data_IF_641464542443
#
_entry.id   IF_641464542443
#
_cell.length_a   1.000
_cell.length_b   1.000
_cell.length_c   1.000
_cell.angle_alpha   90.00
_cell.angle_beta   90.00
_cell.angle_gamma   90.00
#
_symmetry.space_group_name_H-M   'P 1'
#
loop_
_entity.id
_entity.type
_entity.pdbx_description
1 polymer ?
#
# COMPACT_ATOMS: atom_id res chain seq x y z
N UNK A 1 -19.87 -3.93 14.31
CA UNK A 1 -19.46 -4.42 12.96
C UNK A 1 -19.90 -3.30 11.76
N UNK A 2 -21.19 -2.26 12.27
CA UNK A 2 -21.28 -1.28 11.42
C UNK A 2 -20.57 -0.56 11.00
N UNK A 3 -20.30 -0.17 12.10
CA UNK A 3 -18.49 1.02 11.55
C UNK A 3 -17.96 0.62 10.43
N UNK A 4 -17.70 -0.14 10.18
CA UNK A 4 -16.11 -0.47 9.04
C UNK A 4 -17.15 -0.37 7.56
N UNK A 5 -18.11 -0.75 7.58
CA UNK A 5 -19.04 -0.78 6.25
C UNK A 5 -18.91 0.03 5.25
N UNK A 6 -19.10 1.71 5.55
CA UNK A 6 -18.65 2.36 4.43
C UNK A 6 -17.53 2.12 4.22
N UNK A 7 -15.90 1.93 4.82
CA UNK A 7 -14.78 1.74 4.47
C UNK A 7 -14.70 0.47 3.58
N UNK A 8 -15.45 -0.19 3.86
CA UNK A 8 -15.03 -1.98 3.13
C UNK A 8 -16.18 -1.23 1.70
N UNK A 9 -17.07 -0.40 1.08
CA UNK A 9 -17.37 -0.11 -0.03
C UNK A 9 -16.40 0.38 -0.49
N UNK A 10 -15.77 1.41 0.24
CA UNK A 10 -14.77 2.34 -0.88
C UNK A 10 -13.89 1.45 -0.90
N UNK A 11 -13.46 0.33 -0.26
CA UNK A 11 -12.71 -0.20 -0.91
C UNK A 11 -12.57 -1.21 -2.20
N UNK A 12 -13.86 -1.33 -2.31
CA UNK A 12 -14.54 -2.57 -3.16
C UNK A 12 -14.44 -1.17 -4.96
N UNK A 13 -15.05 -0.20 -4.48
CA UNK A 13 -14.48 1.29 -5.56
C UNK A 13 -13.33 1.29 -6.06
N UNK A 14 -12.04 1.72 -4.85
CA UNK A 14 -11.07 1.89 -5.02
C UNK A 14 -10.51 0.54 -5.64
N UNK A 15 -10.71 -1.05 -5.88
CA UNK A 15 -10.53 -2.19 -6.00
C UNK A 15 -10.65 -1.90 -7.90
N UNK A 16 -12.05 -1.43 -8.33
CA UNK A 16 -12.33 -1.68 -9.49
C UNK A 16 -12.23 -0.44 -10.53
N UNK A 17 -11.52 0.81 -9.32
CA UNK A 17 -10.61 1.59 -10.11
C UNK A 17 -9.49 1.05 -10.70
N UNK A 18 -8.83 0.78 -9.94
CA UNK A 18 -7.02 0.07 -10.14
C UNK A 18 -7.44 -1.17 -10.65
N UNK A 19 -8.37 -2.42 -10.88
CA UNK A 19 -8.26 -3.16 -11.78
C UNK A 19 -8.68 -2.76 -13.51
N UNK A 20 -9.61 -1.66 -13.92
CA UNK A 20 -9.61 -0.99 -14.57
C UNK A 20 -8.59 -0.27 -15.40
N UNK A 21 -7.31 0.59 -14.45
CA UNK A 21 -6.50 1.51 -15.13
C UNK A 21 -5.67 1.16 -15.74
N UNK A 22 -5.14 -0.17 -15.87
CA UNK A 22 -4.47 -0.76 -17.37
C UNK A 22 -4.60 -0.42 -18.61
N UNK A 23 -6.29 -0.23 -18.82
CA UNK A 23 -7.06 -0.53 -19.96
C UNK A 23 -7.00 1.43 -20.34
N UNK A 24 -7.13 2.06 -19.86
CA UNK A 24 -6.93 3.58 -19.45
C UNK A 24 -6.24 4.17 -20.33
N UNK A 25 -6.36 4.84 -21.55
CA UNK A 25 -5.67 5.61 -22.84
C UNK A 25 -5.11 6.95 -21.89
N UNK A 26 -3.79 6.84 -21.11
CA UNK A 26 -3.34 7.43 -20.57
C UNK A 26 -1.92 8.44 -21.16
N UNK A 27 -1.98 9.67 -21.68
CA UNK A 27 -0.65 10.49 -21.47
C UNK A 27 -0.33 10.76 -19.84
N UNK A 28 -1.19 10.87 -19.18
CA UNK A 28 -1.17 11.37 -17.64
C UNK A 28 -1.79 10.81 -16.84
N UNK A 29 -1.65 10.57 -15.75
CA UNK A 29 -2.06 9.40 -14.71
C UNK A 29 -2.88 10.38 -14.03
N UNK A 30 -4.47 9.74 -14.21
CA UNK A 30 -5.52 10.36 -14.12
C UNK A 30 -5.69 10.36 -12.06
N UNK A 31 -6.15 11.71 -11.50
CA UNK A 31 -6.05 11.76 -10.21
C UNK A 31 -7.43 10.84 -9.58
N UNK A 32 -8.33 10.09 -10.31
CA UNK A 32 -8.98 9.18 -9.53
C UNK A 32 -8.13 8.02 -8.96
N UNK A 33 -7.21 7.89 -10.30
CA UNK A 33 -5.85 6.69 -9.50
C UNK A 33 -5.32 6.38 -8.40
N UNK A 34 -4.39 7.80 -8.74
CA UNK A 34 -3.90 8.49 -7.94
C UNK A 34 -4.82 8.37 -6.26
N UNK A 35 -6.12 9.12 -6.29
CA UNK A 35 -6.79 9.08 -5.26
C UNK A 35 -7.22 7.37 -4.90
N UNK A 36 -7.51 6.40 -5.58
CA UNK A 36 -7.83 5.13 -5.25
C UNK A 36 -6.68 4.76 -4.55
N UNK A 37 -5.24 4.34 -4.79
CA UNK A 37 -4.15 3.88 -4.48
C UNK A 37 -4.12 4.85 -2.19
N UNK A 38 -4.00 5.95 -2.86
CA UNK A 38 -3.15 6.76 -1.44
C UNK A 38 -4.47 6.30 -0.23
N UNK A 39 -6.02 6.65 -0.87
CA UNK A 39 -6.86 6.14 0.33
C UNK A 39 -7.43 4.40 0.70
N UNK A 40 -7.09 3.99 -0.46
CA UNK A 40 -7.17 2.52 -0.10
C UNK A 40 -5.85 1.92 1.24
N UNK A 41 -4.50 2.93 1.04
CA UNK A 41 -4.06 2.53 2.00
C UNK A 41 -4.18 2.97 3.12
N UNK A 42 -4.71 4.18 2.99
CA UNK A 42 -5.02 4.85 4.37
C UNK A 42 -6.36 3.65 5.14
N UNK A 43 -7.10 3.57 4.33
CA UNK A 43 -8.77 2.69 4.83
C UNK A 43 -7.78 1.49 5.31
N UNK A 44 -7.13 0.91 4.64
CA UNK A 44 -6.59 -0.75 5.16
C UNK A 44 -5.94 -0.77 6.13
N UNK A 45 -5.16 0.22 6.41
CA UNK A 45 -4.34 0.65 7.97
C UNK A 45 -4.68 1.07 8.67
N UNK A 46 -5.91 1.75 8.46
CA UNK A 46 -6.58 1.94 9.56
C UNK A 46 -7.56 0.91 9.85
N UNK A 47 -8.01 0.11 8.95
CA UNK A 47 -9.19 -1.57 9.19
C UNK A 47 -8.08 -2.61 9.76
N UNK A 48 -7.24 -2.38 9.71
CA UNK A 48 -5.73 -3.13 10.43
C UNK A 48 -5.53 -2.73 11.83
N UNK A 49 -5.24 -1.95 12.11
CA UNK A 49 -5.10 -0.74 13.54
C UNK A 49 -6.25 -1.25 14.05
N UNK A 50 -7.45 -0.88 14.08
CA UNK A 50 -8.80 -0.70 14.44
C UNK A 50 -9.47 -2.17 14.78
N UNK A 51 -8.46 -3.53 14.07
CA UNK A 51 -8.82 -4.87 14.16
C UNK A 51 -10.29 -4.90 14.18
N UNK A 52 -10.53 -4.48 12.61
CA UNK A 52 -11.68 -4.52 11.73
C UNK A 52 -11.35 -5.40 10.75
N UNK A 53 -10.04 -5.65 10.63
CA UNK A 53 -10.11 -7.38 9.36
C UNK A 53 -9.39 -8.40 10.59
N UNK A 54 -9.53 -9.94 9.86
CA UNK A 54 -8.69 -10.87 10.69
C UNK A 54 -7.80 -10.74 11.35
N UNK A 55 -7.15 -11.60 12.21
CA UNK A 55 -5.45 -11.55 12.72
C UNK A 55 -4.44 -12.44 11.46
N UNK A 56 -5.50 -13.23 10.40
CA UNK A 56 -4.77 -13.99 9.38
C UNK A 56 -4.74 -12.80 8.75
N UNK A 57 -5.06 -11.60 8.04
CA UNK A 57 -5.19 -10.88 7.14
C UNK A 57 -3.99 -10.01 7.39
N UNK A 58 -4.66 -9.54 8.85
CA UNK A 58 -3.54 -8.53 9.69
C UNK A 58 -1.89 -9.19 9.64
N UNK A 59 -1.77 -10.54 9.44
CA UNK A 59 -0.38 -11.01 9.14
C UNK A 59 -0.02 -11.22 7.94
N UNK A 60 -0.74 -10.94 6.54
CA UNK A 60 -0.36 -11.14 5.38
C UNK A 60 0.59 -10.10 5.01
N UNK A 61 1.22 -10.82 3.99
CA UNK A 61 2.74 -10.64 3.04
C UNK A 61 2.40 -10.32 1.50
N UNK A 62 2.72 -9.85 1.12
CA UNK A 62 2.78 -9.69 -0.68
C UNK A 62 4.07 -9.79 -1.12
N UNK A 63 4.12 -10.59 -2.26
CA UNK A 63 4.87 -10.57 -2.28
C UNK A 63 5.64 -9.48 -3.46
N UNK A 64 6.84 -8.59 -3.66
CA UNK A 64 6.27 -7.38 -4.47
C UNK A 64 8.27 -7.36 -4.81
N UNK A 65 8.10 -7.10 -5.88
CA UNK A 65 9.62 -6.56 -6.66
C UNK A 65 9.89 -5.37 -5.94
N UNK A 66 11.14 -5.07 -5.36
CA UNK A 66 11.82 -4.17 -5.12
C UNK A 66 13.04 -3.56 -5.82
N UNK A 67 13.73 -2.59 -5.99
CA UNK A 67 14.41 -1.80 -6.37
C UNK A 67 15.66 -0.87 -5.58
N UNK A 68 16.90 -1.37 -5.90
CA UNK A 68 17.23 -0.79 -4.98
C UNK A 68 17.49 1.06 -5.29
N UNK A 69 17.66 1.45 -3.86
CA UNK A 69 17.37 3.44 -4.63
C UNK A 69 18.85 3.66 -3.83
N UNK A 70 19.43 4.54 -5.39
CA UNK A 70 20.36 5.29 -5.66
C UNK A 70 19.74 6.92 -5.16
N UNK A 71 19.91 7.00 -3.32
CA UNK A 71 19.32 7.99 -2.67
C UNK A 71 20.65 9.04 -2.99
N UNK A 72 20.56 10.72 -3.32
CA UNK A 72 21.52 11.29 -2.99
C UNK A 72 22.31 10.82 -1.55
N UNK A 73 23.49 11.97 -1.53
CA UNK A 73 24.54 12.26 0.02
C UNK A 73 23.50 12.81 0.53
N UNK A 74 23.66 12.30 2.15
CA UNK A 74 22.54 13.33 2.89
C UNK A 74 22.98 14.65 3.20
N UNK A 75 24.20 14.91 2.82
CA UNK A 75 24.47 16.51 2.65
C UNK A 75 24.09 17.46 1.57
N UNK A 76 23.52 16.79 0.82
CA UNK A 76 22.84 17.60 -0.59
C UNK A 76 21.91 17.84 -0.02
N UNK A 77 20.86 19.42 -0.68
CA UNK A 77 20.26 20.14 -0.98
C UNK A 77 19.18 19.66 -1.89
N UNK A 78 19.66 18.55 -2.48
CA UNK A 78 18.23 18.41 -3.50
C UNK A 78 17.66 17.08 -3.41
N UNK A 79 18.33 16.58 -1.96
CA UNK A 79 18.21 15.08 -1.47
C UNK A 79 16.61 14.76 -1.02
N UNK A 80 16.14 16.08 -0.75
CA UNK A 80 14.64 16.14 0.10
C UNK A 80 13.57 16.51 -1.22
N UNK A 81 14.14 16.65 -2.67
CA UNK A 81 13.04 17.37 -3.37
C UNK A 81 12.68 15.86 -3.91
N UNK A 82 11.18 16.14 -4.01
CA UNK A 82 10.60 14.98 -5.56
C UNK A 82 10.80 15.23 -6.53
N UNK A 83 11.16 13.87 -6.40
CA UNK A 83 11.69 12.68 -7.99
C UNK A 83 13.67 12.93 -7.40
N UNK A 84 14.35 13.32 -6.04
CA UNK A 84 15.34 13.21 -6.20
C UNK A 84 16.49 12.00 -6.13
N UNK A 85 15.20 10.95 -5.37
CA UNK A 85 15.85 9.54 -6.02
C UNK A 85 15.32 8.54 -6.70
N UNK A 86 16.48 8.16 -7.47
CA UNK A 86 16.83 7.59 -8.52
C UNK A 86 16.58 5.91 -8.10
N UNK A 87 15.97 4.77 -8.88
CA UNK A 87 16.39 3.43 -8.72
C UNK A 87 16.97 3.19 -9.55
N UNK A 88 17.62 1.81 -9.51
CA UNK A 88 17.64 0.50 -10.25
C UNK A 88 16.68 0.29 -10.55
N UNK A 89 16.71 0.30 -11.95
CA UNK A 89 15.41 -0.31 -12.72
C UNK A 89 15.78 -1.90 -13.61
N UNK A 90 17.22 -1.83 -13.76
CA UNK A 90 17.92 -3.03 -14.18
C UNK A 90 17.76 -4.50 -13.31
N UNK A 91 17.83 -3.75 -11.95
CA UNK A 91 18.10 -5.18 -10.94
C UNK A 91 17.04 -5.13 -9.96
N UNK A 92 16.11 -5.57 -10.55
CA UNK A 92 14.94 -5.89 -8.98
C UNK A 92 14.87 -7.07 -8.57
N UNK A 93 14.85 -6.64 -7.22
CA UNK A 93 15.13 -8.06 -6.77
C UNK A 93 13.08 -9.13 -6.16
N UNK A 94 13.32 -9.61 -5.60
CA UNK A 94 11.65 -10.13 -4.75
C UNK A 94 12.00 -10.01 -3.24
N UNK A 95 10.85 -9.66 -3.00
CA UNK A 95 10.79 -9.94 -1.29
C UNK A 95 9.21 -10.14 -0.69
N UNK A 96 9.09 -10.64 0.92
CA UNK A 96 7.80 -10.58 1.13
C UNK A 96 7.32 -9.53 1.84
N UNK A 97 6.76 -8.16 1.90
CA UNK A 97 6.22 -7.11 2.85
C UNK A 97 5.21 -7.49 3.03
N UNK A 98 5.23 -7.13 4.38
CA UNK A 98 3.65 -7.08 4.90
C UNK A 98 3.03 -5.83 4.88
N UNK A 99 1.46 -5.95 4.33
CA UNK A 99 0.82 -5.18 3.95
C UNK A 99 0.68 -4.15 4.47
N UNK A 100 1.00 -3.97 6.16
CA UNK A 100 1.04 -2.58 6.87
C UNK A 100 2.43 -1.95 6.29
N UNK A 101 3.40 -2.49 6.00
CA UNK A 101 4.80 -1.54 5.78
C UNK A 101 4.00 -1.06 4.11
N UNK A 102 3.41 -2.06 3.10
CA UNK A 102 3.05 -1.26 2.12
C UNK A 102 2.50 -0.27 2.19
N UNK A 103 1.44 -0.04 2.91
CA UNK A 103 0.16 1.30 3.18
C UNK A 103 0.66 2.15 3.94
N UNK A 104 2.09 1.91 4.43
CA UNK A 104 3.39 2.91 5.25
C UNK A 104 3.82 3.87 4.25
N UNK A 105 4.14 2.63 3.35
CA UNK A 105 5.24 3.46 2.18
C UNK A 105 4.02 4.25 1.00
N UNK A 106 3.19 4.05 1.22
CA UNK A 106 2.12 4.42 0.19
C UNK A 106 1.66 5.77 0.92
N UNK A 107 1.25 5.80 2.15
CA UNK A 107 1.04 6.91 3.27
C UNK A 107 2.04 7.93 3.10
N UNK A 108 3.16 7.45 3.55
CA UNK A 108 4.56 8.77 4.05
C UNK A 108 5.10 8.80 2.46
N UNK A 109 4.27 8.51 1.23
CA UNK A 109 5.08 8.79 -0.14
C UNK A 109 6.19 9.99 -0.07
N UNK A 110 7.35 9.53 -0.24
CA UNK A 110 8.08 10.96 -0.80
C UNK A 110 8.61 10.23 -2.04
N UNK A 111 8.75 8.94 -2.82
CA UNK A 111 9.15 9.01 -4.35
C UNK A 111 8.36 8.01 -4.47
N UNK A 112 7.52 8.30 -6.20
CA UNK A 112 6.75 7.61 -6.44
C UNK A 112 6.96 7.62 -8.38
N UNK A 113 6.95 6.64 -8.90
CA UNK A 113 7.13 6.80 -10.31
C UNK A 113 5.96 5.44 -10.79
N UNK A 114 5.43 6.07 -11.76
CA UNK A 114 4.76 5.06 -12.34
C UNK A 114 5.39 4.02 -12.95
N UNK A 115 4.60 3.25 -12.79
CA UNK A 115 5.22 1.90 -13.98
C UNK A 115 4.11 1.40 -15.22
N UNK A 116 4.62 1.15 -16.31
CA UNK A 116 4.42 0.88 -17.49
C UNK A 116 4.98 -0.21 -17.84
N UNK A 117 4.26 -1.45 -18.26
CA UNK A 117 4.48 -2.30 -18.82
C UNK A 117 5.11 -2.66 -20.57
N UNK A 118 5.21 -3.25 -21.15
CA UNK A 118 5.94 -3.62 -22.09
C UNK A 118 4.54 -3.15 -23.52
N UNK A 119 3.55 -3.35 -22.96
CA UNK A 119 2.24 -2.96 -23.79
C UNK A 119 1.98 -1.11 -24.27
N UNK A 120 2.78 -0.62 -23.30
CA UNK A 120 2.35 0.86 -22.79
C UNK A 120 0.85 0.97 -21.95
N UNK A 121 0.86 0.10 -21.11
CA UNK A 121 -0.41 0.03 -20.23
C UNK A 121 0.55 0.55 -18.87
N UNK A 122 -1.10 1.37 -18.09
CA UNK A 122 -0.22 1.80 -16.54
C UNK A 122 -0.44 0.36 -15.51
N UNK A 123 0.42 -0.31 -15.28
CA UNK A 123 -0.06 -1.52 -14.47
C UNK A 123 0.52 -1.57 -13.20
N UNK A 124 1.31 -0.24 -12.71
CA UNK A 124 2.05 0.10 -11.05
C UNK A 124 2.11 1.13 -10.76
N UNK A 125 2.98 1.20 -9.81
CA UNK A 125 3.95 1.85 -9.27
C UNK A 125 5.06 1.56 -8.62
N UNK A 126 6.02 2.76 -8.23
CA UNK A 126 7.16 2.01 -7.44
C UNK A 126 7.31 3.25 -6.64
N UNK A 127 6.83 3.31 -4.97
CA UNK A 127 6.45 4.09 -4.13
C UNK A 127 7.94 3.63 -3.28
N UNK A 128 8.82 4.96 -2.81
CA UNK A 128 9.50 4.77 -1.26
C UNK A 128 9.13 6.18 -0.54
N UNK A 129 8.94 5.60 1.17
CA UNK A 129 8.58 6.72 2.02
C UNK A 129 9.64 6.95 2.42
N UNK A 130 10.04 8.36 2.60
CA UNK A 130 11.08 9.06 3.28
C UNK A 130 12.62 8.36 4.31
N UNK A 131 11.74 7.49 5.07
CA UNK A 131 12.39 6.30 6.00
C UNK A 131 12.99 5.49 5.00
N UNK A 132 12.64 4.91 3.76
CA UNK A 132 13.29 4.14 2.92
C UNK A 132 13.95 4.62 1.60
N UNK A 133 13.99 6.08 1.15
CA UNK A 133 14.43 6.42 0.48
C UNK A 133 16.07 6.53 0.31
N UNK A 134 16.53 5.90 0.98
CA UNK A 134 17.83 5.42 1.28
C UNK A 134 18.36 3.77 0.94
N UNK A 135 17.39 2.96 0.78
CA UNK A 135 17.45 1.59 0.31
C UNK A 135 17.04 1.40 -0.85
N UNK A 136 15.23 1.56 -0.77
CA UNK A 136 14.46 1.19 -1.94
C UNK A 136 13.10 1.22 -1.90
N UNK A 137 12.69 1.11 -3.65
CA UNK A 137 11.26 1.71 -3.93
C UNK A 137 10.57 0.30 -3.55
N UNK A 138 9.22 -0.05 -3.95
CA UNK A 138 8.46 -0.76 -3.85
C UNK A 138 7.35 -0.70 -4.80
N UNK A 139 7.47 -1.91 -6.07
CA UNK A 139 6.64 -2.11 -6.86
C UNK A 139 5.18 -2.41 -6.31
N UNK A 140 4.43 -1.98 -6.54
CA UNK A 140 2.96 -2.06 -5.96
C UNK A 140 2.23 -2.00 -7.42
N UNK A 141 2.04 -3.31 -7.89
CA UNK A 141 0.78 -3.85 -9.09
C UNK A 141 -0.15 -3.56 -8.57
N UNK A 142 -0.81 -3.06 -9.63
CA UNK A 142 -2.66 -2.57 -9.42
C UNK A 142 -3.57 -4.06 -9.13
N UNK A 143 -3.27 -4.91 -9.99
CA UNK A 143 -3.87 -6.08 -10.22
C UNK A 143 -3.88 -6.61 -8.74
N UNK A 144 -2.54 -6.43 -8.11
CA UNK A 144 -2.00 -6.77 -7.16
C UNK A 144 -2.99 -6.44 -5.76
N UNK A 145 -2.74 -5.37 -6.06
CA UNK A 145 -3.72 -4.03 -5.04
C UNK A 145 -5.07 -4.27 -4.97
N UNK A 146 -5.81 -3.92 -5.91
CA UNK A 146 -6.95 -4.47 -6.14
C UNK A 146 -7.76 -5.82 -5.59
N UNK A 147 -6.69 -6.77 -5.89
CA UNK A 147 -7.49 -8.59 -4.80
C UNK A 147 -6.89 -8.27 -3.44
N UNK A 148 -6.00 -7.69 -3.50
CA UNK A 148 -6.04 -6.76 -1.49
C UNK A 148 -7.35 -6.51 -0.99
N UNK A 149 -7.59 -5.30 -1.67
CA UNK A 149 -8.52 -4.83 -1.23
C UNK A 149 -9.69 -5.15 -1.39
N UNK A 150 -10.26 -6.22 -2.14
CA UNK A 150 -11.60 -7.35 -2.67
C UNK A 150 -11.12 -7.93 -1.46
N UNK A 151 -10.22 -8.77 -0.61
CA UNK A 151 -9.85 -9.55 0.07
C UNK A 151 -10.09 -8.38 1.56
N UNK A 152 -9.85 -7.54 1.82
CA UNK A 152 -10.12 -7.27 2.72
C UNK A 152 -11.25 -6.73 3.05
N UNK A 153 -12.18 -6.16 2.29
CA UNK A 153 -13.96 -5.89 2.02
C UNK A 153 -14.88 -7.00 2.54
N UNK A 154 -13.94 -8.19 2.23
CA UNK A 154 -14.77 -9.35 2.75
C UNK A 154 -14.67 -9.95 3.65
N UNK A 155 -13.20 -9.69 4.40
CA UNK A 155 -12.38 -10.14 5.28
C UNK A 155 -13.34 -9.66 6.95
N UNK A 156 -14.18 -10.37 7.58
CA UNK A 156 -14.88 -9.60 8.68
C UNK A 156 -14.56 -10.86 10.05
N UNK A 157 -13.79 -10.05 11.14
CA UNK A 157 -13.78 -10.62 12.44
C UNK A 157 -14.95 -11.43 12.73
N UNK A 158 -14.25 -12.71 13.38
CA UNK A 158 -15.40 -13.20 13.56
C UNK A 158 -15.54 -14.24 14.88
N UNK A 159 -14.27 -13.67 15.70
CA UNK A 159 -14.92 -13.98 16.92
C UNK A 159 -13.71 -12.42 17.46
N UNK A 160 -14.13 -12.11 18.77
CA UNK A 160 -13.20 -11.14 19.58
C UNK A 160 -12.72 -11.70 20.99
N UNK A 161 -11.93 -12.23 21.05
CA UNK A 161 -11.34 -12.60 22.46
C UNK A 161 -11.28 -11.14 23.48
N UNK A 162 -12.27 -11.33 24.24
CA UNK A 162 -12.26 -10.03 25.52
C UNK A 162 -11.37 -10.72 26.56
N UNK A 163 -10.36 -10.10 26.53
CA UNK A 163 -9.11 -10.51 27.84
C UNK A 163 -10.02 -9.76 29.01
N UNK A 164 -10.29 -11.02 29.93
CA UNK A 164 -11.27 -10.23 31.16
C UNK A 164 -10.21 -9.83 31.84
N UNK A 165 -10.09 -8.69 32.15
CA UNK A 165 -9.39 -7.82 33.00
C UNK A 165 -9.80 -8.28 34.46
N UNK A 166 -8.45 -8.69 35.60
CA UNK A 166 -8.38 -9.31 36.59
C UNK A 166 -9.38 -8.76 37.25
N UNK A 167 -9.82 -9.92 38.20
CA UNK A 167 -10.62 -9.82 39.76
C UNK A 167 -9.65 -9.00 40.77
N UNK A 168 -10.50 -7.92 40.78
CA UNK A 168 -9.73 -6.73 41.66
C UNK A 168 -10.41 -7.91 43.36
N UNK A 169 -9.32 -8.38 43.51
CA UNK A 169 -9.39 -9.02 45.12
C UNK A 169 -9.61 -7.77 46.22
N UNK A 170 -10.76 -7.37 46.38
CA UNK A 170 -11.24 -6.71 47.25
C UNK A 170 -10.84 -7.81 48.67
N UNK A 171 -10.00 -7.28 49.55
CA UNK A 171 -9.28 -7.37 51.13
C UNK A 171 -9.93 -6.69 51.83
#
# INVERSE_FOLDING_TARGET
MYESAPRRTELRKFAVTLRDAPTWPVKEVPFELERAIFYSAVVLRKLIEDRKLTDSFAAEKLRVRVHAANAPEKSSWWRNMPGSVEFDWQNASVTDVAVNELCSQIVHLFGRYWWVDEDDELSGMVVCSHRHQDRQGFHIGFIMWAGLLEKAAKDWPTQRTIHAGGEHKVE
#
